data_IF_348112632579
#
_entry.id   IF_348112632579
#
_cell.length_a   1.000
_cell.length_b   1.000
_cell.length_c   1.000
_cell.angle_alpha   90.00
_cell.angle_beta   90.00
_cell.angle_gamma   90.00
#
_symmetry.space_group_name_H-M   'P 1'
#
loop_
_entity.id
_entity.type
_entity.pdbx_description
1 polymer ?
#
# COMPACT_ATOMS: atom_id res chain seq x y z
N UNK A 1 6.80 -31.47 0.33
CA UNK A 1 5.96 -30.62 1.11
C UNK A 1 6.67 -28.99 0.66
N UNK A 2 7.03 -28.95 -0.54
CA UNK A 2 8.29 -27.75 -0.60
C UNK A 2 7.11 -27.28 -1.88
N UNK A 3 5.97 -27.38 -2.01
CA UNK A 3 5.33 -27.17 -3.09
C UNK A 3 3.82 -26.33 -2.88
N UNK A 4 3.64 -25.76 -1.69
CA UNK A 4 2.40 -25.38 -1.54
C UNK A 4 2.91 -23.73 -0.84
N UNK A 5 4.35 -23.56 -1.08
CA UNK A 5 4.11 -21.97 -0.30
C UNK A 5 4.62 -20.47 -0.73
N UNK A 6 4.39 -20.52 -2.49
CA UNK A 6 4.07 -19.45 -2.59
C UNK A 6 3.63 -19.41 -3.98
N UNK A 7 1.82 -19.50 -3.52
CA UNK A 7 0.59 -18.61 -4.95
C UNK A 7 0.21 -17.58 -4.15
N UNK A 8 1.11 -17.17 -4.20
CA UNK A 8 0.12 -15.05 -3.92
C UNK A 8 0.91 -14.48 -5.14
N UNK A 9 0.26 -14.82 -6.44
CA UNK A 9 0.22 -14.16 -7.63
C UNK A 9 0.54 -12.41 -7.20
N UNK A 10 1.18 -11.70 -7.60
CA UNK A 10 0.66 -10.23 -8.07
C UNK A 10 -0.64 -10.43 -8.94
N UNK A 11 -1.37 -10.00 -8.59
CA UNK A 11 -2.74 -10.81 -9.12
C UNK A 11 -2.99 -10.08 -10.24
N UNK A 12 -2.32 -8.76 -10.44
CA UNK A 12 -2.07 -8.34 -11.80
C UNK A 12 -1.04 -8.83 -13.02
N UNK A 13 -0.38 -9.21 -12.18
CA UNK A 13 1.12 -9.85 -13.42
C UNK A 13 1.33 -11.19 -13.15
N UNK A 14 0.77 -12.26 -12.42
CA UNK A 14 1.45 -13.33 -12.11
C UNK A 14 3.14 -13.62 -11.71
N UNK A 15 3.48 -12.70 -11.54
CA UNK A 15 5.05 -13.23 -10.72
C UNK A 15 4.92 -14.03 -9.69
N UNK A 16 5.50 -15.14 -9.57
CA UNK A 16 6.22 -15.20 -8.44
C UNK A 16 7.03 -14.88 -7.91
N UNK A 17 6.66 -14.30 -6.68
CA UNK A 17 7.93 -14.08 -5.79
C UNK A 17 7.95 -14.95 -4.82
N UNK A 18 8.39 -16.35 -5.08
CA UNK A 18 9.00 -16.94 -4.62
C UNK A 18 10.40 -16.63 -3.48
N UNK A 19 10.32 -15.73 -3.03
CA UNK A 19 11.69 -14.70 -2.63
C UNK A 19 12.67 -14.61 -3.31
N UNK A 20 12.48 -14.95 -4.80
CA UNK A 20 13.40 -14.91 -5.41
C UNK A 20 13.45 -13.82 -6.37
N UNK A 21 14.19 -12.55 -5.75
CA UNK A 21 14.60 -11.19 -6.20
C UNK A 21 15.10 -11.43 -7.77
N UNK A 22 15.18 -12.44 -8.14
CA UNK A 22 15.63 -12.73 -9.28
C UNK A 22 14.81 -12.12 -10.83
N UNK A 23 13.51 -12.18 -10.21
CA UNK A 23 12.67 -11.87 -11.01
C UNK A 23 12.35 -10.48 -11.50
N UNK A 24 12.90 -9.57 -10.39
CA UNK A 24 12.25 -8.01 -10.52
C UNK A 24 13.32 -7.15 -11.70
N UNK A 25 14.00 -7.62 -12.35
CA UNK A 25 14.32 -6.77 -13.25
C UNK A 25 13.62 -7.31 -15.30
N UNK A 26 12.75 -8.10 -14.97
CA UNK A 26 11.66 -8.60 -15.60
C UNK A 26 10.63 -7.82 -15.91
N UNK A 27 10.49 -7.71 -14.56
CA UNK A 27 9.13 -6.79 -13.76
C UNK A 27 9.31 -5.61 -14.30
N UNK A 28 10.79 -5.31 -13.98
CA UNK A 28 11.18 -3.90 -14.38
C UNK A 28 10.84 -3.37 -15.33
N UNK A 29 11.39 -4.13 -16.56
CA UNK A 29 11.05 -3.93 -18.04
C UNK A 29 9.92 -3.53 -18.52
N UNK A 30 8.70 -4.84 -18.02
CA UNK A 30 7.74 -4.82 -18.35
C UNK A 30 6.83 -3.58 -17.78
N UNK A 31 7.35 -2.82 -16.92
CA UNK A 31 6.89 -1.55 -16.26
C UNK A 31 6.89 -0.21 -16.78
N UNK A 32 8.25 -0.56 -17.33
CA UNK A 32 9.01 0.71 -18.40
C UNK A 32 8.22 0.86 -19.25
N UNK A 33 7.47 -0.26 -20.12
CA UNK A 33 6.86 -0.65 -21.55
C UNK A 33 5.44 -0.03 -20.96
N UNK A 34 4.63 -0.20 -20.23
CA UNK A 34 3.61 -0.62 -19.76
C UNK A 34 2.57 1.46 -19.27
N UNK A 35 4.32 1.94 -18.84
CA UNK A 35 4.51 3.54 -18.38
C UNK A 35 3.36 4.51 -18.76
N UNK A 36 4.10 4.36 -20.43
CA UNK A 36 3.58 5.46 -21.20
C UNK A 36 2.28 5.29 -21.42
N UNK A 37 1.65 4.05 -21.78
CA UNK A 37 0.48 3.71 -22.02
C UNK A 37 -0.84 4.12 -21.08
N UNK A 38 -0.23 3.75 -19.70
CA UNK A 38 -1.04 3.95 -17.92
C UNK A 38 -0.84 5.72 -18.40
N UNK A 39 -0.03 6.26 -18.17
CA UNK A 39 0.01 7.64 -18.43
C UNK A 39 -0.78 8.61 -19.02
N UNK A 40 -1.09 7.83 -20.16
CA UNK A 40 -1.85 8.75 -21.24
C UNK A 40 -3.88 7.98 -21.35
N UNK A 41 -3.77 6.54 -20.24
CA UNK A 41 -4.83 6.81 -20.18
C UNK A 41 -5.21 6.59 -18.55
N UNK A 42 -4.39 7.11 -17.77
CA UNK A 42 -4.64 8.10 -16.86
C UNK A 42 -5.30 9.68 -16.89
N UNK A 43 -4.83 10.20 -17.82
CA UNK A 43 -5.22 12.07 -18.16
C UNK A 43 -5.91 11.55 -19.11
N UNK A 44 -6.72 10.51 -19.94
CA UNK A 44 -7.73 10.77 -20.47
C UNK A 44 -8.77 10.35 -19.89
N UNK A 45 -8.72 9.57 -18.41
CA UNK A 45 -9.88 9.68 -17.25
C UNK A 45 -10.15 10.76 -16.63
N UNK A 46 -9.11 11.17 -16.23
CA UNK A 46 -9.39 12.83 -15.78
C UNK A 46 -10.03 14.08 -16.49
N UNK A 47 -10.00 14.18 -17.94
CA UNK A 47 -10.62 15.17 -18.52
C UNK A 47 -12.28 14.51 -18.53
N UNK A 48 -12.49 13.14 -18.43
CA UNK A 48 -13.87 12.70 -18.43
C UNK A 48 -14.01 12.76 -16.98
N UNK A 49 -13.84 12.84 -15.86
CA UNK A 49 -14.33 13.38 -14.44
C UNK A 49 -14.43 14.36 -14.58
N UNK A 50 -13.64 15.64 -14.73
CA UNK A 50 -13.38 16.75 -14.53
C UNK A 50 -14.65 17.30 -14.85
N UNK A 51 -14.63 17.18 -16.83
CA UNK A 51 -15.69 17.95 -17.70
C UNK A 51 -17.17 17.53 -17.27
N UNK A 52 -17.34 16.15 -16.29
CA UNK A 52 -19.03 15.80 -15.98
C UNK A 52 -19.24 16.98 -14.89
N UNK A 53 -17.83 17.63 -13.62
CA UNK A 53 -18.41 17.69 -12.93
C UNK A 53 -18.60 19.74 -13.45
N UNK A 54 -17.54 20.03 -14.46
CA UNK A 54 -18.41 21.32 -14.75
C UNK A 54 -19.33 21.20 -15.28
N UNK A 55 -20.17 20.29 -15.96
CA UNK A 55 -21.40 20.26 -16.58
C UNK A 55 -22.81 19.53 -16.14
N UNK A 56 -22.90 19.31 -14.99
CA UNK A 56 -23.44 18.58 -13.88
C UNK A 56 -24.00 19.72 -12.47
N UNK A 57 -25.06 20.03 -12.50
CA UNK A 57 -25.55 20.66 -11.26
C UNK A 57 -25.28 20.02 -10.17
N UNK A 58 -24.74 20.50 -8.33
CA UNK A 58 -24.14 20.38 -7.58
C UNK A 58 -25.22 20.31 -6.67
N UNK A 59 -26.22 20.59 -6.80
CA UNK A 59 -27.75 19.59 -6.02
C UNK A 59 -28.35 17.95 -6.01
N UNK A 60 -27.34 17.27 -6.78
CA UNK A 60 -27.73 16.38 -7.26
C UNK A 60 -26.73 15.52 -6.54
N UNK A 61 -27.62 14.47 -5.59
CA UNK A 61 -26.70 13.32 -5.01
C UNK A 61 -25.42 12.23 -5.89
N UNK A 62 -25.73 12.49 -6.96
CA UNK A 62 -24.52 11.62 -7.80
C UNK A 62 -23.44 12.80 -8.10
N UNK A 63 -23.80 14.14 -8.26
CA UNK A 63 -22.51 15.08 -7.69
C UNK A 63 -21.48 14.41 -6.69
N UNK A 64 -22.05 14.22 -5.98
CA UNK A 64 -21.13 14.03 -4.29
C UNK A 64 -20.68 12.27 -5.09
N UNK A 65 -21.38 11.45 -5.65
CA UNK A 65 -20.47 9.98 -5.74
C UNK A 65 -19.31 10.88 -6.81
N UNK A 66 -19.56 11.48 -7.92
CA UNK A 66 -18.60 12.14 -8.82
C UNK A 66 -17.37 12.37 -8.21
N UNK A 67 -17.74 13.56 -7.25
CA UNK A 67 -16.64 14.07 -6.21
C UNK A 67 -15.46 13.27 -5.96
N UNK A 68 -16.24 12.00 -4.72
CA UNK A 68 -15.36 10.96 -4.46
C UNK A 68 -14.76 10.12 -5.66
N UNK A 69 -15.45 9.54 -6.72
CA UNK A 69 -14.59 9.14 -7.67
C UNK A 69 -12.97 10.30 -8.67
N UNK A 70 -13.58 11.31 -8.51
CA UNK A 70 -12.83 13.10 -8.41
C UNK A 70 -11.07 12.66 -7.68
N UNK A 71 -11.76 12.23 -6.51
CA UNK A 71 -10.74 12.34 -5.51
C UNK A 71 -9.42 10.85 -5.64
N UNK A 72 -10.51 10.00 -5.90
CA UNK A 72 -9.54 8.93 -6.05
C UNK A 72 -8.90 9.20 -7.21
N UNK A 73 -9.38 9.39 -8.03
CA UNK A 73 -8.49 9.51 -9.70
C UNK A 73 -7.43 10.72 -9.45
N UNK A 74 -7.95 11.76 -8.79
CA UNK A 74 -6.41 13.08 -8.20
C UNK A 74 -5.34 12.06 -7.27
N UNK A 75 -5.78 11.59 -6.77
CA UNK A 75 -4.94 10.49 -5.85
C UNK A 75 -4.14 9.34 -6.67
N UNK A 76 -4.51 8.77 -7.60
CA UNK A 76 -4.18 7.51 -8.42
C UNK A 76 -2.84 8.31 -9.39
N UNK A 77 -3.42 9.28 -9.76
CA UNK A 77 -2.38 10.50 -10.90
C UNK A 77 -1.61 11.05 -10.11
N UNK A 78 -1.54 11.43 -8.88
CA UNK A 78 -0.23 12.13 -8.13
C UNK A 78 0.58 11.07 -7.44
N UNK A 79 0.34 10.21 -7.32
CA UNK A 79 1.14 8.87 -6.93
C UNK A 79 1.67 8.40 -8.20
N UNK A 80 0.60 8.18 -9.22
CA UNK A 80 1.60 7.52 -10.57
C UNK A 80 2.92 8.78 -11.27
N UNK A 81 2.53 9.97 -11.13
CA UNK A 81 3.78 10.99 -11.35
C UNK A 81 4.79 11.14 -10.44
N UNK A 82 4.69 11.17 -8.65
CA UNK A 82 5.64 10.96 -7.91
C UNK A 82 6.30 9.90 -7.99
N UNK A 83 5.81 8.55 -8.19
CA UNK A 83 6.32 7.33 -8.60
C UNK A 83 7.54 7.59 -9.77
N UNK A 84 7.11 7.89 -10.63
CA UNK A 84 7.41 8.29 -12.11
C UNK A 84 8.76 9.29 -12.27
N UNK A 85 8.55 10.29 -11.45
CA UNK A 85 9.73 11.32 -11.32
C UNK A 85 10.91 10.75 -9.86
N UNK A 86 10.44 9.92 -8.79
CA UNK A 86 11.43 9.04 -8.18
C UNK A 86 11.53 7.37 -8.84
N UNK A 87 11.20 7.34 -10.17
CA UNK A 87 11.87 6.27 -10.76
C UNK A 87 12.99 5.45 -10.79
N UNK A 88 13.93 5.98 -11.06
CA UNK A 88 15.24 6.04 -11.21
C UNK A 88 16.16 5.32 -9.88
N UNK A 89 15.59 6.09 -8.53
CA UNK A 89 15.63 5.99 -7.65
C UNK A 89 14.92 4.49 -6.61
N UNK A 90 13.93 4.70 -7.07
CA UNK A 90 13.51 3.54 -7.22
C UNK A 90 14.08 1.78 -7.76
N UNK A 91 14.29 2.43 -8.79
CA UNK A 91 15.30 0.90 -9.29
C UNK A 91 16.60 1.14 -8.67
N UNK A 92 17.21 1.59 -8.48
CA UNK A 92 18.33 2.08 -7.25
C UNK A 92 17.99 0.93 -5.98
N UNK A 93 16.99 1.48 -5.12
CA UNK A 93 16.52 1.05 -4.36
C UNK A 93 16.50 -0.22 -4.12
N UNK A 94 15.57 -0.79 -5.20
CA UNK A 94 15.20 -2.32 -4.97
C UNK A 94 16.30 -2.82 -5.41
N UNK A 95 17.36 -2.28 -6.38
CA UNK A 95 19.01 -3.18 -6.71
C UNK A 95 19.72 -3.43 -5.77
N UNK A 96 19.82 -2.30 -4.96
CA UNK A 96 20.94 -2.78 -3.44
C UNK A 96 20.01 -3.47 -2.07
N UNK A 97 18.72 -3.63 -2.28
CA UNK A 97 17.67 -4.33 -1.40
C UNK A 97 18.07 -5.84 -1.89
N UNK A 98 18.37 -5.96 -3.44
CA UNK A 98 18.84 -7.93 -3.76
C UNK A 98 20.13 -7.40 -3.45
N UNK A 99 20.91 -6.74 -3.60
CA UNK A 99 22.66 -7.01 -3.58
C UNK A 99 22.70 -6.82 -1.85
N UNK A 100 21.75 -6.38 -1.08
CA UNK A 100 21.91 -6.73 0.52
C UNK A 100 21.25 -8.02 1.33
N UNK A 101 20.32 -8.33 0.33
CA UNK A 101 19.51 -9.68 0.80
C UNK A 101 20.61 -10.75 0.38
N UNK A 102 21.22 -11.06 -1.32
CA UNK A 102 21.89 -12.20 -1.90
C UNK A 102 23.31 -11.77 -0.72
N UNK A 103 23.84 -10.90 -0.25
CA UNK A 103 25.31 -10.89 0.39
C UNK A 103 24.77 -11.17 2.13
N UNK A 104 23.91 -10.98 2.31
CA UNK A 104 23.76 -11.00 3.78
C UNK A 104 22.90 -12.05 4.74
N UNK A 105 22.04 -12.63 3.85
CA UNK A 105 20.55 -12.81 3.91
C UNK A 105 20.34 -14.33 2.67
N UNK A 106 20.38 -15.70 3.69
CA UNK A 106 19.90 -16.54 2.94
C UNK A 106 18.28 -16.50 3.56
N UNK A 107 17.43 -18.12 3.48
CA UNK A 107 15.84 -18.37 3.58
C UNK A 107 15.68 -17.10 4.68
N UNK A 108 14.57 -16.94 4.38
CA UNK A 108 13.85 -16.06 5.71
C UNK A 108 13.48 -17.02 6.98
N UNK A 109 13.69 -16.48 7.91
CA UNK A 109 12.86 -17.31 9.01
C UNK A 109 11.77 -17.39 9.31
N UNK A 110 10.96 -18.99 10.26
CA UNK A 110 9.74 -19.10 9.95
C UNK A 110 9.15 -17.69 10.15
N UNK A 111 9.41 -17.37 11.53
CA UNK A 111 8.79 -16.00 12.40
C UNK A 111 8.20 -14.82 11.23
N UNK A 112 9.48 -14.69 10.73
CA UNK A 112 9.38 -13.18 9.52
C UNK A 112 8.25 -13.87 8.47
N UNK A 113 8.08 -14.99 8.17
CA UNK A 113 7.83 -15.70 7.11
C UNK A 113 6.31 -15.88 7.72
N UNK A 114 5.51 -15.75 8.85
CA UNK A 114 5.06 -15.78 8.97
C UNK A 114 4.31 -13.92 9.14
N UNK A 115 4.64 -13.05 9.60
CA UNK A 115 4.68 -11.61 9.33
C UNK A 115 4.26 -11.64 7.28
N UNK A 116 4.95 -11.85 6.76
CA UNK A 116 4.68 -11.89 5.51
C UNK A 116 3.35 -12.37 5.33
N UNK A 117 3.28 -13.43 5.75
CA UNK A 117 2.02 -14.36 4.79
C UNK A 117 0.81 -13.49 5.95
N UNK A 118 0.80 -12.67 7.12
CA UNK A 118 -0.42 -11.77 7.67
C UNK A 118 -0.55 -10.62 6.49
N UNK A 119 0.64 -10.07 6.20
CA UNK A 119 0.70 -8.90 5.38
C UNK A 119 -0.16 -9.37 3.92
N UNK A 120 0.30 -10.35 3.39
CA UNK A 120 0.08 -10.98 2.05
C UNK A 120 -1.80 -11.19 2.37
N UNK A 121 -2.00 -11.93 3.90
CA UNK A 121 -3.52 -12.43 3.30
C UNK A 121 -4.47 -11.34 3.40
N UNK A 122 -3.64 -10.18 4.83
CA UNK A 122 -4.82 -8.87 4.08
C UNK A 122 -4.80 -8.09 2.74
N UNK A 123 -3.25 -7.95 1.93
CA UNK A 123 -3.53 -7.90 0.59
C UNK A 123 -4.56 -8.38 0.19
N UNK A 124 -4.73 -9.50 -0.26
CA UNK A 124 -5.47 -10.46 -0.51
C UNK A 124 -7.11 -10.16 -0.59
N UNK A 125 -7.68 -10.18 0.70
CA UNK A 125 -8.54 -9.74 1.25
C UNK A 125 -8.86 -8.10 0.92
N UNK A 126 -7.95 -7.48 0.51
CA UNK A 126 -8.21 -6.40 0.04
C UNK A 126 -8.53 -6.32 -0.95
N UNK A 127 -7.76 -6.99 -2.27
CA UNK A 127 -8.09 -7.21 -3.16
C UNK A 127 -9.59 -8.20 -3.66
N UNK A 128 -10.01 -8.85 -2.79
CA UNK A 128 -10.87 -9.62 -3.30
C UNK A 128 -12.14 -8.44 -2.85
N UNK A 129 -12.31 -7.62 -1.69
CA UNK A 129 -13.58 -6.75 -1.40
C UNK A 129 -13.35 -5.58 -2.57
N UNK A 130 -12.16 -5.45 -3.22
CA UNK A 130 -12.20 -3.54 -4.36
C UNK A 130 -12.61 -4.65 -5.30
N UNK A 131 -12.44 -5.99 -6.04
CA UNK A 131 -12.94 -6.72 -6.60
C UNK A 131 -14.17 -6.74 -7.08
N UNK A 132 -14.76 -7.47 -5.49
CA UNK A 132 -16.12 -7.62 -5.26
C UNK A 132 -17.18 -5.94 -4.99
N UNK A 133 -16.24 -5.10 -4.52
CA UNK A 133 -17.58 -3.98 -5.20
C UNK A 133 -17.71 -3.07 -6.02
N UNK A 134 -16.58 -3.41 -7.21
CA UNK A 134 -16.54 -3.44 -8.64
C UNK A 134 -17.22 -4.41 -9.60
N UNK A 135 -17.42 -5.55 -9.12
CA UNK A 135 -18.05 -6.46 -9.72
C UNK A 135 -19.32 -6.09 -9.54
N UNK A 136 -19.66 -5.47 -8.19
CA UNK A 136 -21.39 -5.63 -7.83
C UNK A 136 -22.01 -4.62 -8.40
N UNK A 137 -21.10 -3.43 -9.01
CA UNK A 137 -21.48 -2.45 -9.95
C UNK A 137 -21.65 -2.93 -10.82
N UNK A 138 -21.05 -3.47 -11.65
CA UNK A 138 -21.28 -4.47 -13.19
C UNK A 138 -22.66 -4.89 -13.15
N UNK A 139 -23.05 -5.79 -12.10
CA UNK A 139 -23.66 -6.72 -12.24
C UNK A 139 -25.31 -5.89 -12.27
N UNK A 140 -25.13 -4.82 -11.06
CA UNK A 140 -26.45 -3.59 -11.06
C UNK A 140 -26.91 -3.19 -12.05
N UNK A 141 -25.61 -2.78 -13.29
CA UNK A 141 -25.69 -2.18 -14.51
C UNK A 141 -26.38 -3.06 -15.77
N UNK A 142 -25.79 -4.36 -15.61
CA UNK A 142 -26.24 -5.52 -16.54
C UNK A 142 -27.34 -5.61 -16.20
N UNK A 143 -28.21 -5.73 -14.92
CA UNK A 143 -29.72 -6.12 -14.33
C UNK A 143 -30.45 -4.58 -15.26
N UNK A 144 -30.07 -3.42 -15.33
CA UNK A 144 -30.99 -2.10 -15.29
C UNK A 144 -31.17 -2.40 -16.44
N UNK A 145 -29.73 -3.04 -17.83
CA UNK A 145 -29.93 -3.21 -19.12
C UNK A 145 -31.35 -4.72 -19.37
N UNK A 146 -30.66 -5.53 -18.63
CA UNK A 146 -32.03 -6.59 -18.77
C UNK A 146 -32.88 -6.46 -18.52
N UNK A 147 -33.49 -5.53 -17.94
CA UNK A 147 -35.34 -4.47 -17.27
C UNK A 147 -34.99 -3.93 -18.55
N UNK A 148 -34.31 -3.25 -18.98
CA UNK A 148 -35.10 -2.07 -20.08
C UNK A 148 -35.07 -2.67 -21.27
N UNK A 149 -34.39 -3.84 -21.81
CA UNK A 149 -34.70 -4.72 -22.55
C UNK A 149 -36.21 -5.57 -22.48
N UNK A 150 -35.84 -5.94 -21.43
CA UNK A 150 -37.63 -7.02 -20.92
C UNK A 150 -38.48 -6.24 -20.87
N UNK A 151 -38.48 -5.03 -20.85
CA UNK A 151 -39.99 -4.06 -19.81
C UNK A 151 -40.04 -3.26 -21.61
N UNK A 152 -39.50 -3.14 -22.60
CA UNK A 152 -39.43 -2.09 -23.85
C UNK A 152 -39.05 -0.96 -23.30
N UNK A 153 -38.67 -0.55 -21.93
CA UNK A 153 -38.58 0.91 -21.89
C UNK A 153 -37.25 1.35 -21.62
N UNK A 154 -37.32 2.05 -22.86
CA UNK A 154 -35.98 3.08 -22.85
C UNK A 154 -35.52 3.96 -22.01
N UNK A 155 -35.55 3.96 -20.46
CA UNK A 155 -34.89 4.66 -19.04
C UNK A 155 -33.23 4.99 -19.73
N UNK A 156 -33.36 6.22 -19.39
CA UNK A 156 -31.69 6.44 -18.81
C UNK A 156 -31.14 5.57 -18.16
N UNK A 157 -29.95 5.25 -18.54
CA UNK A 157 -29.15 4.39 -17.56
C UNK A 157 -28.68 5.04 -16.68
N UNK A 158 -29.02 4.77 -14.70
CA UNK A 158 -28.53 4.97 -14.23
C UNK A 158 -27.01 5.03 -13.32
N UNK A 159 -26.12 5.47 -13.69
CA UNK A 159 -24.65 5.12 -13.49
C UNK A 159 -24.62 5.53 -11.67
N UNK A 160 -23.67 4.67 -10.83
CA UNK A 160 -23.63 4.83 -9.96
C UNK A 160 -22.59 6.16 -9.66
N UNK A 161 -21.91 6.86 -10.46
CA UNK A 161 -21.39 7.58 -10.78
C UNK A 161 -21.61 8.44 -11.88
N UNK A 162 -21.69 9.84 -12.19
CA UNK A 162 -21.90 10.45 -13.61
C UNK A 162 -20.84 10.87 -14.30
N UNK A 163 -20.99 10.61 -15.40
CA UNK A 163 -19.77 10.70 -16.32
C UNK A 163 -20.48 11.26 -17.79
N UNK A 164 -19.36 12.44 -18.26
CA UNK A 164 -19.80 13.21 -19.29
C UNK A 164 -19.44 12.14 -20.70
N UNK A 165 -20.07 12.18 -21.62
CA UNK A 165 -19.73 11.72 -22.89
C UNK A 165 -19.69 12.05 -23.89
N UNK A 166 -19.18 12.39 -25.25
CA UNK A 166 -19.90 13.49 -26.13
C UNK A 166 -20.49 12.53 -27.28
N UNK A 167 -21.22 11.22 -27.15
CA UNK A 167 -22.28 11.16 -27.84
C UNK A 167 -23.40 10.39 -27.25
N UNK A 168 -24.38 10.41 -28.28
CA UNK A 168 -25.53 10.11 -27.92
C UNK A 168 -25.51 8.87 -26.76
N UNK A 169 -26.45 8.98 -25.18
CA UNK A 169 -26.35 7.46 -24.94
C UNK A 169 -27.20 6.76 -25.47
N UNK A 170 -28.02 6.66 -26.03
CA UNK A 170 -29.55 5.68 -26.63
C UNK A 170 -28.75 4.73 -27.86
N UNK A 171 -27.66 5.33 -28.47
CA UNK A 171 -27.13 4.28 -29.48
C UNK A 171 -25.92 3.70 -29.35
N UNK A 172 -25.20 4.12 -28.14
CA UNK A 172 -23.71 3.76 -28.04
C UNK A 172 -23.75 2.86 -26.70
N UNK A 173 -24.60 2.24 -26.09
CA UNK A 173 -24.70 1.44 -24.95
C UNK A 173 -23.62 0.98 -24.44
N UNK A 174 -23.34 0.04 -25.39
CA UNK A 174 -22.24 -1.08 -25.27
C UNK A 174 -20.83 -0.89 -25.23
N UNK A 175 -20.06 0.50 -26.35
CA UNK A 175 -19.18 1.52 -25.91
C UNK A 175 -19.22 1.64 -24.47
N UNK A 176 -20.07 2.68 -23.98
CA UNK A 176 -20.04 3.16 -22.75
C UNK A 176 -20.30 2.00 -21.50
N UNK A 177 -20.11 1.36 -21.54
CA UNK A 177 -20.04 0.00 -20.97
C UNK A 177 -18.98 -0.79 -21.02
N UNK A 178 -18.32 -0.64 -22.30
CA UNK A 178 -16.83 -0.68 -22.68
C UNK A 178 -15.84 0.34 -21.75
N UNK A 179 -16.34 1.36 -22.26
CA UNK A 179 -14.80 2.13 -21.30
C UNK A 179 -15.09 2.52 -19.68
N UNK A 180 -16.68 2.73 -18.99
CA UNK A 180 -16.49 2.23 -17.89
C UNK A 180 -16.29 1.09 -17.25
N UNK A 181 -15.77 0.12 -17.64
CA UNK A 181 -15.03 -1.09 -17.46
C UNK A 181 -13.09 -1.06 -17.29
N UNK A 182 -12.85 -0.27 -18.72
CA UNK A 182 -12.02 0.05 -18.74
C UNK A 182 -11.21 0.88 -17.82
N UNK A 183 -11.69 2.50 -17.37
CA UNK A 183 -11.04 2.96 -16.91
C UNK A 183 -10.80 3.02 -15.15
N UNK A 184 -11.94 3.07 -14.28
CA UNK A 184 -12.09 2.56 -12.98
C UNK A 184 -10.93 1.85 -12.73
N UNK A 185 -11.38 0.36 -13.21
CA UNK A 185 -10.30 -0.76 -12.84
C UNK A 185 -8.69 -0.50 -13.13
N UNK A 186 -8.66 0.53 -14.21
CA UNK A 186 -7.13 1.21 -14.62
C UNK A 186 -6.70 2.07 -13.30
N UNK A 187 -7.41 2.77 -13.07
CA UNK A 187 -6.76 3.08 -11.96
C UNK A 187 -6.79 2.96 -10.58
N UNK A 188 -7.84 1.56 -10.85
CA UNK A 188 -7.34 0.93 -9.15
C UNK A 188 -5.84 -0.15 -8.96
N UNK A 189 -6.31 -0.39 -10.47
CA UNK A 189 -4.72 -0.98 -10.22
C UNK A 189 -2.93 -0.78 -10.69
N UNK A 190 -3.62 0.72 -10.47
CA UNK A 190 -2.33 1.20 -10.42
C UNK A 190 -1.85 1.87 -8.90
N UNK A 191 -3.33 2.37 -8.47
CA UNK A 191 -2.91 2.46 -6.67
C UNK A 191 -2.55 1.34 -6.19
N UNK A 192 -3.25 0.12 -6.54
CA UNK A 192 -2.80 -1.20 -6.19
C UNK A 192 -1.73 -1.72 -6.12
N UNK A 193 -0.85 -1.22 -7.26
CA UNK A 193 0.63 -1.78 -8.15
C UNK A 193 1.85 -0.75 -6.79
N UNK A 194 1.42 0.26 -6.29
CA UNK A 194 2.03 1.06 -6.11
C UNK A 194 2.06 0.92 -4.59
N UNK A 195 1.15 0.91 -3.87
CA UNK A 195 0.80 0.48 -2.16
C UNK A 195 1.46 -0.70 -2.31
N UNK A 196 1.51 -1.76 -3.29
CA UNK A 196 1.76 -3.13 -2.72
C UNK A 196 3.33 -2.53 -2.89
N UNK A 197 3.69 -2.68 -3.78
CA UNK A 197 5.34 -1.99 -3.95
C UNK A 197 5.83 -1.40 -2.50
N UNK A 198 5.22 -0.44 -1.97
CA UNK A 198 5.81 0.38 -0.74
C UNK A 198 5.51 -0.56 0.78
N UNK A 199 4.69 -1.29 0.83
CA UNK A 199 4.39 -1.97 1.79
C UNK A 199 5.01 -3.22 1.45
N UNK A 200 5.39 -3.98 0.20
CA UNK A 200 6.98 -4.87 0.31
C UNK A 200 8.09 -4.82 0.84
N UNK A 201 8.54 -2.82 0.67
CA UNK A 201 9.73 -2.68 0.47
C UNK A 201 9.97 -2.24 2.25
N UNK A 202 8.71 -1.78 2.82
CA UNK A 202 8.37 -1.38 4.23
C UNK A 202 8.91 -2.90 5.10
N UNK A 203 7.77 -3.74 5.02
CA UNK A 203 8.05 -4.99 5.12
C UNK A 203 9.23 -6.14 5.31
N UNK A 204 10.13 -5.96 4.38
CA UNK A 204 11.27 -6.69 3.80
C UNK A 204 12.16 -5.74 4.53
N UNK A 205 12.03 -4.57 4.47
CA UNK A 205 13.66 -4.13 5.54
C UNK A 205 13.20 -4.14 7.22
N UNK A 206 12.02 -4.34 7.40
CA UNK A 206 11.52 -4.63 8.96
C UNK A 206 11.79 -5.85 9.12
N UNK A 207 11.95 -7.01 8.12
CA UNK A 207 12.37 -7.98 8.71
C UNK A 207 14.01 -8.19 8.40
N UNK A 208 14.85 -7.49 7.93
CA UNK A 208 16.06 -7.15 7.75
C UNK A 208 16.50 -6.34 9.32
N UNK A 209 15.88 -5.80 10.02
CA UNK A 209 15.96 -5.24 11.35
C UNK A 209 15.76 -6.35 12.98
N UNK A 210 14.97 -6.98 11.95
CA UNK A 210 14.71 -7.92 13.07
C UNK A 210 15.82 -9.23 12.76
N UNK A 211 16.07 -9.56 12.07
CA UNK A 211 17.20 -10.63 11.69
C UNK A 211 18.81 -10.05 12.09
N UNK A 212 19.18 -8.66 12.08
CA UNK A 212 19.93 -8.32 12.47
C UNK A 212 20.37 -8.25 13.82
N UNK A 213 18.94 -7.59 14.46
CA UNK A 213 19.04 -7.89 16.33
C UNK A 213 19.24 -9.44 16.56
N UNK A 214 18.81 -10.63 15.64
CA UNK A 214 19.06 -11.89 15.90
C UNK A 214 20.77 -12.11 15.75
N UNK A 215 21.44 -11.82 14.74
CA UNK A 215 22.93 -11.92 14.42
C UNK A 215 23.40 -11.32 15.54
N UNK A 216 23.08 -9.89 15.83
CA UNK A 216 23.65 -9.34 17.26
C UNK A 216 23.52 -10.35 19.00
N UNK A 217 22.78 -10.91 18.76
CA UNK A 217 22.46 -12.01 19.98
C UNK A 217 23.50 -13.07 19.88
N UNK A 218 23.37 -13.62 18.88
CA UNK A 218 24.32 -14.77 18.20
C UNK A 218 26.02 -14.65 18.32
N UNK A 219 26.15 -12.61 17.94
CA UNK A 219 27.65 -12.91 18.60
C UNK A 219 27.80 -12.47 20.21
N UNK A 220 26.76 -11.78 20.78
CA UNK A 220 27.34 -12.35 22.02
C UNK A 220 27.17 -13.57 22.59
N UNK A 221 26.14 -14.06 23.09
CA UNK A 221 26.38 -15.61 23.23
C UNK A 221 27.43 -16.44 23.59
N UNK A 222 27.71 -16.19 21.67
CA UNK A 222 29.30 -17.02 21.22
C UNK A 222 30.68 -16.22 21.65
N UNK A 223 30.27 -15.18 22.32
CA UNK A 223 31.31 -14.26 22.51
C UNK A 223 32.79 -14.77 23.30
N UNK A 224 31.96 -16.03 24.26
CA UNK A 224 32.50 -16.47 25.35
C UNK A 224 33.76 -17.62 24.83
N UNK A 225 33.13 -18.05 23.27
CA UNK A 225 33.73 -19.24 22.79
C UNK A 225 34.79 -18.99 21.80
N UNK A 226 34.73 -18.17 21.44
CA UNK A 226 35.31 -17.05 20.13
C UNK A 226 36.27 -16.41 20.48
N UNK A 227 37.37 -16.23 19.31
CA UNK A 227 38.69 -15.44 19.45
C UNK A 227 38.22 -13.50 19.08
N UNK A 228 38.48 -12.70 20.41
CA UNK A 228 38.11 -11.28 20.05
C UNK A 228 37.89 -11.32 18.85
N UNK A 229 39.56 -11.28 17.86
CA UNK A 229 39.62 -10.53 16.71
C UNK A 229 38.54 -11.31 15.87
N UNK A 230 37.56 -12.30 15.85
CA UNK A 230 36.94 -12.79 14.79
C UNK A 230 35.44 -12.24 15.95
N UNK A 231 35.42 -12.17 16.81
CA UNK A 231 33.86 -11.23 17.40
C UNK A 231 33.61 -9.54 16.85
N UNK A 232 35.06 -9.48 17.30
CA UNK A 232 35.22 -7.82 16.55
C UNK A 232 35.55 -7.78 15.08
N UNK A 233 35.32 -8.42 14.61
CA UNK A 233 35.15 -8.23 12.84
C UNK A 233 33.72 -8.81 12.25
N UNK A 234 32.72 -9.89 13.29
CA UNK A 234 31.22 -10.05 13.06
C UNK A 234 30.83 -8.86 13.16
N UNK A 235 31.29 -8.23 14.80
CA UNK A 235 30.78 -6.80 14.72
C UNK A 235 30.73 -5.79 14.12
N UNK A 236 31.51 -5.75 13.54
CA UNK A 236 32.16 -4.37 12.33
C UNK A 236 31.31 -4.76 11.27
N UNK A 237 30.74 -5.98 10.93
CA UNK A 237 30.09 -6.33 10.06
C UNK A 237 28.74 -6.03 10.30
N UNK A 238 27.49 -6.83 11.40
CA UNK A 238 27.10 -6.11 11.64
C UNK A 238 26.09 -4.93 11.69
N UNK A 239 27.53 -3.64 11.99
CA UNK A 239 27.52 -2.44 11.86
C UNK A 239 27.27 -2.18 10.89
N UNK A 240 28.12 -2.35 10.07
CA UNK A 240 27.93 -1.81 8.27
C UNK A 240 26.64 -2.35 8.16
N UNK A 241 25.90 -3.79 8.07
CA UNK A 241 24.87 -4.20 7.97
C UNK A 241 23.73 -2.91 8.30
N UNK A 242 23.57 -2.38 9.83
CA UNK A 242 22.90 -1.80 10.33
C UNK A 242 22.68 -0.11 9.93
N UNK A 243 24.12 0.52 9.12
CA UNK A 243 24.37 1.28 8.81
C UNK A 243 24.05 1.50 6.97
N UNK A 244 23.77 0.25 6.29
CA UNK A 244 23.32 0.34 4.97
C UNK A 244 21.73 -0.14 5.33
N UNK A 245 20.66 -0.35 6.37
CA UNK A 245 19.82 -0.53 6.41
C UNK A 245 19.48 0.59 7.02
N UNK A 246 19.94 1.67 7.52
CA UNK A 246 19.41 3.13 7.59
C UNK A 246 19.34 3.85 6.57
N UNK A 247 20.55 3.84 5.84
CA UNK A 247 20.43 4.09 4.32
C UNK A 247 19.00 3.71 3.35
N UNK A 248 18.95 2.44 3.62
CA UNK A 248 17.53 1.91 2.49
C UNK A 248 16.65 2.43 3.22
N UNK A 249 16.66 2.85 4.33
CA UNK A 249 15.02 3.47 5.12
C UNK A 249 14.88 4.63 4.41
N UNK A 250 16.30 5.56 4.81
CA UNK A 250 16.13 7.00 4.45
C UNK A 250 15.68 7.21 2.98
N UNK A 251 16.20 6.04 1.84
CA UNK A 251 16.01 6.33 0.68
C UNK A 251 14.79 5.78 0.50
N UNK A 252 14.28 5.04 1.13
CA UNK A 252 12.42 4.55 0.82
C UNK A 252 11.63 5.97 1.24
N UNK A 253 12.21 6.43 2.27
CA UNK A 253 11.60 7.69 2.49
C UNK A 253 11.37 8.56 1.79
N UNK A 254 12.49 8.97 1.41
CA UNK A 254 12.66 10.07 0.06
C UNK A 254 11.83 9.58 -1.17
N UNK A 255 11.39 8.64 -1.57
CA UNK A 255 10.78 7.71 -2.66
C UNK A 255 9.40 7.59 -2.18
N UNK A 256 8.94 7.38 -1.29
CA UNK A 256 7.46 7.03 -0.92
C UNK A 256 6.46 7.97 0.06
N UNK A 257 7.49 8.79 0.43
CA UNK A 257 7.21 9.69 1.86
C UNK A 257 5.94 10.39 1.45
N UNK A 258 6.35 11.32 0.60
CA UNK A 258 5.26 11.81 -1.00
C UNK A 258 4.06 11.20 -0.88
N UNK A 259 4.12 9.89 -1.26
CA UNK A 259 3.38 9.20 -2.23
C UNK A 259 2.16 8.54 -0.71
N UNK A 260 2.98 8.46 0.58
CA UNK A 260 2.22 8.02 1.64
C UNK A 260 1.40 9.70 1.81
N UNK A 261 1.97 10.64 2.04
CA UNK A 261 0.95 11.84 2.47
C UNK A 261 -0.46 11.98 1.68
N UNK A 262 0.12 11.18 -0.15
CA UNK A 262 -1.42 11.73 -0.97
C UNK A 262 -2.16 10.30 -0.76
N UNK A 263 -2.12 9.51 -0.02
CA UNK A 263 -2.81 8.58 0.08
C UNK A 263 -3.64 9.10 1.49
N UNK A 264 -2.96 9.58 2.45
CA UNK A 264 -3.73 9.65 4.12
C UNK A 264 -4.46 10.57 4.66
N UNK A 265 -4.04 11.99 3.59
CA UNK A 265 -4.93 12.84 3.50
C UNK A 265 -6.39 12.94 2.91
N UNK A 266 -6.37 11.90 1.84
CA UNK A 266 -7.87 12.24 1.27
C UNK A 266 -8.43 10.81 1.72
N UNK A 267 -7.73 9.58 2.12
CA UNK A 267 -8.48 8.45 2.58
C UNK A 267 -9.44 8.84 4.11
N UNK A 268 -9.05 9.46 4.83
CA UNK A 268 -10.28 10.28 6.17
C UNK A 268 -11.33 10.91 5.10
N UNK A 269 -11.35 11.38 4.09
CA UNK A 269 -12.41 11.89 3.46
C UNK A 269 -13.17 11.01 2.75
N UNK A 270 -12.46 10.55 1.81
CA UNK A 270 -13.13 9.00 1.28
C UNK A 270 -14.07 8.44 2.03
N UNK A 271 -13.15 7.11 2.63
CA UNK A 271 -14.21 6.87 3.77
C UNK A 271 -15.32 7.54 5.13
N UNK A 272 -15.16 9.23 4.73
CA UNK A 272 -16.72 9.70 5.62
C UNK A 272 -17.30 9.70 4.41
N UNK A 273 -17.12 10.55 2.97
CA UNK A 273 -18.26 10.48 1.88
C UNK A 273 -18.93 9.15 1.46
N UNK A 274 -18.15 8.32 1.39
CA UNK A 274 -18.49 6.78 1.26
C UNK A 274 -19.42 6.21 2.63
N UNK A 275 -19.50 6.61 3.79
CA UNK A 275 -19.69 6.15 4.82
C UNK A 275 -21.40 6.79 4.55
N UNK A 276 -21.29 8.12 4.41
CA UNK A 276 -22.56 9.00 4.21
C UNK A 276 -22.91 8.75 2.78
N UNK A 277 -22.39 8.29 1.92
CA UNK A 277 -23.93 7.51 0.70
C UNK A 277 -23.80 6.48 1.08
N UNK A 278 -23.51 5.24 1.69
CA UNK A 278 -24.30 3.92 1.86
C UNK A 278 -25.39 4.23 3.34
N UNK A 279 -25.49 5.74 3.57
CA UNK A 279 -26.56 5.86 5.00
C UNK A 279 -27.72 6.65 4.16
N UNK A 280 -27.21 7.18 3.22
CA UNK A 280 -28.46 7.67 2.16
C UNK A 280 -28.94 6.75 1.14
N UNK A 281 -28.06 6.22 0.40
CA UNK A 281 -28.90 4.73 -0.51
C UNK A 281 -29.32 3.65 0.33
N UNK A 282 -30.68 3.74 0.44
CA UNK A 282 -31.37 2.42 0.87
C UNK A 282 -31.14 1.34 -0.26
N UNK A 283 -30.62 1.15 -1.32
CA UNK A 283 -30.82 0.07 -2.42
C UNK A 283 -29.62 -0.91 -2.23
N UNK A 284 -29.45 -1.83 -3.18
CA UNK A 284 -28.90 -2.48 -3.54
C UNK A 284 -27.51 -2.00 -3.38
N UNK A 285 -26.99 -0.84 -4.21
CA UNK A 285 -26.04 -0.20 -4.43
C UNK A 285 -25.18 0.34 -2.60
N UNK A 286 -25.90 -0.15 -1.87
CA UNK A 286 -25.34 0.17 -0.66
C UNK A 286 -24.28 -1.60 -0.11
N UNK A 287 -24.23 -2.14 -0.52
CA UNK A 287 -23.82 -3.74 -0.34
C UNK A 287 -22.43 -3.38 -1.00
N UNK A 288 -22.37 -2.66 -2.69
CA UNK A 288 -20.95 -2.35 -3.00
C UNK A 288 -20.16 -0.91 -2.47
N UNK A 289 -20.82 -0.45 -1.84
CA UNK A 289 -20.19 0.72 -0.45
C UNK A 289 -19.69 0.05 0.51
N UNK A 290 -20.27 -0.60 1.12
CA UNK A 290 -20.00 -1.69 2.25
C UNK A 290 -18.82 -2.22 1.78
N UNK A 291 -18.32 -2.58 0.77
CA UNK A 291 -17.00 -3.62 0.21
C UNK A 291 -16.01 -2.73 -0.01
N UNK A 292 -16.25 -1.58 -0.78
CA UNK A 292 -15.45 -0.89 -0.68
C UNK A 292 -15.03 -0.01 0.41
N UNK A 293 -15.93 -0.06 1.69
CA UNK A 293 -15.63 1.10 2.95
C UNK A 293 -14.55 -0.26 3.40
N UNK A 294 -14.50 -1.77 3.49
CA UNK A 294 -14.31 -2.66 4.32
C UNK A 294 -12.82 -2.57 3.25
N UNK A 295 -12.67 -2.77 1.73
CA UNK A 295 -11.49 -2.45 0.83
C UNK A 295 -10.55 -1.45 1.65
N UNK A 296 -11.20 -0.10 1.72
CA UNK A 296 -10.47 1.13 2.27
C UNK A 296 -9.82 0.91 3.75
N UNK A 297 -10.81 0.36 4.50
CA UNK A 297 -9.88 -0.14 5.85
C UNK A 297 -9.10 -0.78 5.96
N UNK A 298 -9.38 -2.03 5.21
CA UNK A 298 -8.08 -2.99 5.37
C UNK A 298 -6.85 -2.30 4.69
N UNK A 299 -6.73 -1.90 3.10
CA UNK A 299 -5.60 -1.76 2.77
C UNK A 299 -5.10 -0.62 3.88
N UNK A 300 -5.73 0.28 3.98
CA UNK A 300 -5.20 1.27 5.09
C UNK A 300 -4.10 0.59 6.44
N UNK A 301 -4.97 -0.02 7.03
CA UNK A 301 -4.61 -0.96 8.08
C UNK A 301 -3.16 -2.00 7.70
N UNK A 302 -3.57 -2.35 6.50
CA UNK A 302 -2.10 -3.43 6.36
C UNK A 302 -0.95 -1.89 5.72
N UNK A 303 -0.83 -1.15 5.34
CA UNK A 303 0.22 0.21 5.47
C UNK A 303 0.74 0.49 6.43
N UNK A 304 -0.06 0.78 7.55
CA UNK A 304 -0.03 1.22 8.70
C UNK A 304 0.80 0.05 9.56
N UNK A 305 0.14 -1.11 9.40
CA UNK A 305 0.81 -2.41 10.52
C UNK A 305 2.21 -3.05 10.08
N UNK A 306 1.87 -2.58 8.41
CA UNK A 306 3.54 -2.63 7.85
C UNK A 306 4.87 -1.95 8.49
N UNK A 307 4.65 -0.49 8.38
CA UNK A 307 4.74 0.84 9.02
C UNK A 307 5.29 0.76 10.57
N UNK A 308 4.64 -0.53 11.47
CA UNK A 308 4.78 -0.25 12.47
C UNK A 308 5.69 -1.56 13.45
N UNK A 309 5.44 -2.26 11.97
CA UNK A 309 6.01 -3.36 12.24
C UNK A 309 8.07 -2.58 11.99
N UNK A 310 7.81 -2.07 10.93
CA UNK A 310 9.10 -1.74 10.90
C UNK A 310 9.53 -0.60 12.25
N UNK A 311 9.28 0.01 12.61
CA UNK A 311 9.10 0.66 14.05
C UNK A 311 9.60 -0.31 14.78
N UNK A 312 8.84 -1.27 15.22
CA UNK A 312 8.83 -2.15 16.11
C UNK A 312 9.99 -3.28 16.48
N UNK A 313 10.16 -3.40 15.34
CA UNK A 313 12.02 -4.26 14.55
C UNK A 313 13.04 -3.57 14.91
N UNK A 314 12.62 -2.24 14.00
CA UNK A 314 14.54 -1.51 14.45
C UNK A 314 14.60 -0.67 15.99
N UNK A 315 13.59 -0.85 16.97
CA UNK A 315 13.69 -0.83 18.08
C UNK A 315 14.42 -2.04 18.76
N UNK A 316 13.83 -3.26 18.51
CA UNK A 316 13.86 -4.23 19.34
C UNK A 316 15.05 -4.36 19.50
N UNK A 317 16.26 -4.01 18.15
CA UNK A 317 17.07 -4.83 18.42
C UNK A 317 17.77 -4.10 20.02
N UNK A 318 17.73 -2.78 19.67
CA UNK A 318 18.43 -2.73 21.24
C UNK A 318 17.65 -3.18 22.50
N UNK A 319 16.50 -3.70 22.49
CA UNK A 319 15.91 -4.25 23.89
C UNK A 319 16.72 -5.83 23.60
N UNK A 320 17.02 -6.19 22.57
CA UNK A 320 17.82 -7.59 22.14
C UNK A 320 18.98 -7.49 23.03
N UNK A 321 19.89 -7.01 22.69
CA UNK A 321 20.98 -6.47 23.21
C UNK A 321 21.14 -6.27 24.62
N UNK A 322 20.08 -5.33 25.28
CA UNK A 322 19.99 -5.03 26.58
C UNK A 322 19.60 -5.86 27.34
N UNK A 323 18.78 -7.85 26.83
CA UNK A 323 18.02 -8.59 27.74
C UNK A 323 19.37 -9.83 27.29
N UNK A 324 20.49 -9.48 26.58
CA UNK A 324 21.49 -10.58 26.48
C UNK A 324 22.48 -10.54 27.65
N UNK A 325 23.37 -11.42 27.18
CA UNK A 325 24.65 -11.98 28.69
C UNK A 325 25.89 -10.33 28.16
N UNK A 326 25.14 -9.46 27.87
CA UNK A 326 26.18 -8.26 27.17
C UNK A 326 27.20 -7.28 28.13
N UNK A 327 26.87 -8.03 29.30
CA UNK A 327 28.25 -7.45 30.13
C UNK A 327 29.01 -8.46 30.80
N UNK A 328 28.50 -9.29 30.13
CA UNK A 328 30.12 -10.27 30.02
C UNK A 328 31.25 -10.21 28.83
N UNK A 329 30.75 -9.23 27.99
CA UNK A 329 31.69 -9.49 26.92
C UNK A 329 32.78 -8.49 26.99
N UNK A 330 34.18 -8.48 26.48
CA UNK A 330 35.01 -7.23 26.88
C UNK A 330 34.56 -6.24 26.44
N UNK A 331 35.10 -5.30 27.11
CA UNK A 331 35.18 -3.32 27.91
C UNK A 331 35.39 -2.67 26.30
N UNK A 332 36.53 -3.66 25.48
CA UNK A 332 36.74 -2.81 23.80
C UNK A 332 35.41 -2.92 23.01
N UNK A 333 34.44 -4.33 22.87
CA UNK A 333 33.68 -4.29 21.93
C UNK A 333 32.15 -4.29 22.64
N UNK A 334 32.10 -3.43 24.37
CA UNK A 334 31.33 -3.27 24.71
C UNK A 334 30.68 -1.61 24.47
N UNK A 335 31.56 -1.20 24.55
CA UNK A 335 31.38 0.40 23.67
C UNK A 335 30.78 0.50 22.43
N UNK A 336 31.06 0.07 21.45
CA UNK A 336 30.21 -0.55 20.05
C UNK A 336 28.68 -1.10 20.38
N UNK A 337 28.50 -1.79 21.08
CA UNK A 337 27.21 -2.20 21.42
C UNK A 337 26.21 -1.14 22.38
N UNK A 338 27.25 -0.20 22.99
CA UNK A 338 26.30 0.97 23.58
C UNK A 338 25.94 1.48 22.16
N UNK A 339 27.11 2.14 21.50
CA UNK A 339 26.58 2.87 20.24
C UNK A 339 25.33 2.13 19.58
N UNK A 340 25.36 0.88 19.68
CA UNK A 340 24.31 0.59 18.44
C UNK A 340 22.96 0.48 19.19
N UNK A 341 22.66 0.45 20.47
CA UNK A 341 21.90 0.15 21.46
C UNK A 341 21.18 2.03 20.86
N UNK A 342 22.11 2.88 21.31
CA UNK A 342 21.67 4.13 21.30
C UNK A 342 21.45 4.47 20.26
N UNK A 343 21.56 4.32 18.58
CA UNK A 343 21.40 4.05 17.38
C UNK A 343 19.74 3.18 17.28
N UNK A 344 19.67 2.18 17.82
CA UNK A 344 18.88 1.65 17.48
C UNK A 344 17.17 2.36 18.50
N UNK A 345 17.73 3.13 19.47
CA UNK A 345 16.68 3.76 20.12
C UNK A 345 16.18 4.86 19.25
N UNK A 346 16.34 5.19 17.82
CA UNK A 346 15.62 6.09 16.63
C UNK A 346 15.10 5.23 16.26
N UNK A 347 13.50 5.03 16.44
CA UNK A 347 12.79 4.24 15.46
C UNK A 347 12.58 4.62 14.15
N UNK A 348 12.90 3.52 13.28
CA UNK A 348 12.94 3.58 11.32
C UNK A 348 11.31 3.40 11.25
N UNK A 349 10.82 4.87 10.84
CA UNK A 349 9.82 4.33 10.34
C UNK A 349 8.96 5.00 9.62
N UNK A 350 8.24 4.75 8.13
CA UNK A 350 7.79 5.65 7.53
C UNK A 350 7.30 6.85 8.06
N UNK A 351 8.04 7.57 7.51
CA UNK A 351 8.19 9.36 7.62
C UNK A 351 7.78 10.06 6.23
N UNK A 352 6.86 10.91 6.31
CA UNK A 352 6.66 11.64 5.26
C UNK A 352 6.70 13.34 5.80
N UNK A 353 7.78 13.57 5.31
CA UNK A 353 8.81 15.06 5.53
C UNK A 353 8.75 15.48 7.02
N UNK A 354 8.77 14.06 7.63
CA UNK A 354 9.19 15.06 9.29
C UNK A 354 7.38 15.45 9.59
N UNK A 355 5.97 14.98 8.83
CA UNK A 355 4.96 15.34 9.52
C UNK A 355 4.33 14.69 10.01
N UNK A 356 4.54 13.37 9.14
CA UNK A 356 3.23 12.18 9.57
C UNK A 356 4.91 11.09 9.89
N UNK A 357 4.30 10.60 11.20
CA UNK A 357 4.92 9.04 11.74
C UNK A 357 3.54 8.42 11.21
N UNK A 358 3.96 6.67 10.39
CA UNK A 358 2.71 6.44 9.50
C UNK A 358 3.27 5.21 10.63
N UNK A 359 2.06 5.10 11.90
CA UNK A 359 2.06 3.73 13.14
C UNK A 359 0.45 3.66 13.23
N UNK A 360 0.35 2.47 13.46
CA UNK A 360 -1.13 1.80 13.92
C UNK A 360 -1.98 2.99 15.23
N UNK A 361 -1.59 3.80 15.39
CA UNK A 361 -1.93 5.22 16.76
C UNK A 361 -2.73 5.79 15.72
N UNK A 362 -1.61 6.28 14.51
CA UNK A 362 -2.63 7.10 13.41
C UNK A 362 -3.55 6.76 12.49
N UNK A 363 -3.22 5.68 12.41
CA UNK A 363 -4.45 5.22 11.47
C UNK A 363 -5.94 4.59 12.40
N UNK A 364 -5.68 4.75 13.75
CA UNK A 364 -6.75 4.78 14.83
C UNK A 364 -7.54 6.32 15.10
N UNK A 365 -6.57 7.08 14.58
CA UNK A 365 -7.07 8.50 14.80
C UNK A 365 -7.66 8.85 13.70
N UNK A 366 -7.71 8.32 12.04
CA UNK A 366 -8.53 8.69 11.02
C UNK A 366 -9.62 8.47 11.25
N UNK A 367 -9.49 7.08 11.30
CA UNK A 367 -10.61 6.47 11.69
C UNK A 367 -11.52 6.78 12.21
N UNK A 368 -11.14 7.22 13.82
CA UNK A 368 -12.15 8.10 14.37
C UNK A 368 -12.55 9.39 13.75
N UNK A 369 -11.73 10.15 13.02
CA UNK A 369 -11.92 11.16 12.59
C UNK A 369 -12.74 10.75 11.66
N UNK A 370 -12.77 10.20 10.58
CA UNK A 370 -13.74 9.90 9.53
C UNK A 370 -15.46 9.39 10.01
N UNK A 371 -15.54 8.83 11.33
CA UNK A 371 -16.88 8.56 11.88
C UNK A 371 -17.32 9.50 12.58
N UNK A 372 -16.20 10.47 13.23
CA UNK A 372 -16.55 11.84 13.56
C UNK A 372 -17.30 12.82 12.57
N UNK A 373 -16.93 12.72 11.57
CA UNK A 373 -17.58 13.60 10.37
C UNK A 373 -18.55 12.73 9.71
N UNK A 374 -18.38 11.91 9.96
CA UNK A 374 -19.92 10.56 9.16
C UNK A 374 -21.14 10.79 10.27
N UNK A 375 -20.89 11.15 11.26
CA UNK A 375 -21.71 11.10 12.83
C UNK A 375 -22.46 12.83 12.53
N UNK A 376 -21.37 13.91 12.08
CA UNK A 376 -21.82 15.35 12.12
C UNK A 376 -23.04 15.01 10.95
N UNK A 377 -22.32 14.50 9.70
CA UNK A 377 -23.09 14.84 8.55
C UNK A 377 -24.26 14.22 8.68
N UNK A 378 -24.25 12.73 9.01
CA UNK A 378 -25.51 12.14 9.77
C UNK A 378 -26.21 12.68 10.03
N UNK A 379 -26.28 13.78 11.31
CA UNK A 379 -27.17 14.27 12.11
C UNK A 379 -27.71 15.94 11.29
N UNK A 380 -26.73 16.19 10.39
CA UNK A 380 -27.03 17.48 9.99
C UNK A 380 -28.15 16.87 8.50
N UNK A 381 -27.90 15.89 8.10
CA UNK A 381 -29.11 15.39 7.05
C UNK A 381 -30.02 13.99 7.29
N UNK A 382 -30.21 14.08 8.67
CA UNK A 382 -31.32 13.31 8.79
C UNK A 382 -32.05 14.01 9.69
#
# INVERSE_FOLDING_TARGET
MYNYLIKIRLLFFGFDIDGNLQNFPRLLRFLKFWKYIVTILLFLGILQVFTFIIFHDPSDFQYLLTVFVAILSIESITKWILMNLNWNRMELLYKNIIEFHDINYGKINSKNERILKIISRFITIYFVFDISANLFEYVTILLQIYSDFVNQTYTEIKFSFGLYWPFNSENHRLIILFYMFSLPLLFAAIVLMIDQFMIFTIAYLAICFDRLGDEMIEIIDGSEYRAFRDTKKMLAKCVDKHNQLIVLCDEMNLIYGANSIVYFVPTSFLMCLLGFAMIKKKDSSAAAGAFGMFAMLTQAFVMFYASDKLKENSMSIANKIANSEFDKIDRLLKKNFLLMIQMAHRPRVLNAFGLLLFDLTLYASVVNSAYSYLAILKHFYS
#
